data_IF_863991099496
#
_entry.id   IF_863991099496
#
_cell.length_a   1.000
_cell.length_b   1.000
_cell.length_c   1.000
_cell.angle_alpha   90.00
_cell.angle_beta   90.00
_cell.angle_gamma   90.00
#
_symmetry.space_group_name_H-M   'P 1'
#
loop_
_entity.id
_entity.type
_entity.pdbx_description
1 polymer ?
#
# COMPACT_ATOMS: atom_id res chain seq x y z
N UNK A 1 12.25 -1.91 -15.25
CA UNK A 1 11.41 -1.09 -16.02
C UNK A 1 11.16 -0.03 -14.91
N UNK A 2 11.30 1.00 -14.32
CA UNK A 2 10.58 1.83 -13.44
C UNK A 2 9.36 2.92 -14.26
N UNK A 3 8.61 2.52 -13.49
CA UNK A 3 7.23 3.52 -13.01
C UNK A 3 7.31 4.89 -11.96
N UNK A 4 6.85 5.89 -12.77
CA UNK A 4 6.53 7.33 -11.86
C UNK A 4 4.88 7.52 -11.75
N UNK A 5 4.02 7.46 -10.59
CA UNK A 5 2.92 7.38 -10.62
C UNK A 5 2.97 8.90 -9.67
N UNK A 6 1.86 9.90 -9.89
CA UNK A 6 1.34 10.86 -9.38
C UNK A 6 -0.42 10.69 -8.75
N UNK A 7 -0.40 10.38 -7.72
CA UNK A 7 -1.75 10.55 -7.29
C UNK A 7 -2.30 11.44 -6.22
N UNK A 8 -3.59 11.87 -6.29
CA UNK A 8 -3.94 12.85 -5.58
C UNK A 8 -5.10 11.85 -4.59
N UNK A 9 -4.64 12.54 -2.82
CA UNK A 9 -5.97 12.23 -2.33
C UNK A 9 -6.93 13.32 -1.67
N UNK A 10 -8.13 12.68 -2.55
CA UNK A 10 -9.27 13.51 -1.96
C UNK A 10 -9.83 13.62 -0.75
N UNK A 11 -9.57 12.70 0.17
CA UNK A 11 -10.56 12.57 1.51
C UNK A 11 -9.16 13.73 2.61
N UNK A 12 -8.03 12.67 1.97
CA UNK A 12 -6.60 13.55 2.81
C UNK A 12 -5.74 14.53 2.02
N UNK A 13 -6.90 15.37 1.41
CA UNK A 13 -5.83 16.62 1.17
C UNK A 13 -4.58 16.86 0.15
N UNK A 14 -3.87 15.31 -0.24
CA UNK A 14 -2.84 14.55 -0.25
C UNK A 14 -2.03 14.86 -1.99
N UNK A 15 -0.43 14.83 -1.51
CA UNK A 15 -0.01 14.55 -2.95
C UNK A 15 0.64 13.61 -2.83
N UNK A 16 0.86 12.75 -3.69
CA UNK A 16 1.88 11.62 -3.59
C UNK A 16 2.74 11.02 -4.93
N UNK A 17 4.02 11.22 -4.66
CA UNK A 17 4.79 10.82 -5.86
C UNK A 17 4.98 9.68 -5.04
N UNK A 18 5.46 8.41 -6.03
CA UNK A 18 5.49 7.41 -6.01
C UNK A 18 6.53 6.89 -7.33
N UNK A 19 7.57 5.62 -6.82
CA UNK A 19 8.42 5.58 -7.63
C UNK A 19 8.44 4.21 -7.70
N UNK A 20 8.07 3.38 -8.63
CA UNK A 20 8.08 2.02 -8.47
C UNK A 20 9.38 1.53 -9.59
N UNK A 21 10.25 0.59 -8.90
CA UNK A 21 11.14 0.27 -9.44
C UNK A 21 11.53 -1.64 -9.65
N UNK A 22 11.65 -1.94 -10.92
CA UNK A 22 11.12 -3.56 -11.39
C UNK A 22 12.38 -4.07 -11.37
N UNK A 23 13.45 -4.32 -10.91
CA UNK A 23 14.60 -5.32 -11.32
C UNK A 23 14.65 -6.67 -11.40
N UNK A 24 15.58 -7.13 -11.77
CA UNK A 24 15.36 -8.93 -12.34
C UNK A 24 14.97 -9.95 -10.99
N UNK A 25 15.11 -9.39 -9.94
CA UNK A 25 14.70 -10.16 -8.62
C UNK A 25 14.07 -9.23 -7.49
N UNK A 26 13.71 -8.23 -7.74
CA UNK A 26 12.89 -7.61 -6.22
C UNK A 26 12.33 -6.29 -7.71
N UNK A 27 11.12 -6.14 -6.42
CA UNK A 27 10.81 -4.58 -7.11
C UNK A 27 10.70 -3.54 -5.48
N UNK A 28 11.21 -2.31 -5.77
CA UNK A 28 11.29 -1.45 -4.84
C UNK A 28 10.36 -0.59 -5.10
N UNK A 29 9.64 0.06 -4.11
CA UNK A 29 8.73 0.93 -3.92
C UNK A 29 9.03 2.04 -3.17
N UNK A 30 9.28 3.58 -3.62
CA UNK A 30 9.46 4.42 -2.78
C UNK A 30 8.59 5.66 -2.55
N UNK A 31 8.24 6.44 -2.01
CA UNK A 31 6.90 7.27 -2.31
C UNK A 31 7.04 8.54 -1.02
N UNK A 32 6.77 9.83 -1.81
CA UNK A 32 6.65 10.90 -0.68
C UNK A 32 5.26 11.50 -0.75
N UNK A 33 4.34 11.45 0.47
CA UNK A 33 3.00 12.41 0.44
C UNK A 33 3.08 12.84 1.31
N UNK A 34 2.32 14.39 1.01
CA UNK A 34 2.62 15.84 1.49
C UNK A 34 0.88 15.85 1.69
N UNK A 35 0.40 16.37 2.60
CA UNK A 35 -0.74 16.16 2.68
C UNK A 35 -1.06 17.44 4.39
N UNK A 36 -2.57 17.97 4.07
CA UNK A 36 -2.97 18.04 5.31
C UNK A 36 -4.39 17.28 6.21
N UNK A 37 -4.40 17.69 7.31
CA UNK A 37 -5.27 16.20 7.96
C UNK A 37 -5.52 17.64 9.44
N UNK A 38 -6.93 17.31 9.57
CA UNK A 38 -7.36 18.56 10.88
C UNK A 38 -6.80 19.54 10.81
N UNK A 39 -6.52 20.26 9.59
CA UNK A 39 -5.42 21.56 9.99
C UNK A 39 -4.14 21.73 10.29
N UNK A 40 -3.84 20.15 10.12
CA UNK A 40 -2.07 20.50 10.46
C UNK A 40 -1.70 19.55 8.86
N UNK A 41 -0.70 19.85 8.56
CA UNK A 41 0.66 19.73 7.54
C UNK A 41 0.68 18.26 8.02
N UNK A 42 1.29 17.10 7.32
CA UNK A 42 1.68 15.85 7.25
C UNK A 42 2.58 15.67 5.92
N UNK A 43 3.81 15.17 6.19
CA UNK A 43 4.58 14.53 5.61
C UNK A 43 4.57 13.18 5.84
N UNK A 44 4.87 11.74 4.65
CA UNK A 44 4.99 10.52 5.04
C UNK A 44 5.84 9.98 3.82
N UNK A 45 7.24 9.26 4.05
CA UNK A 45 7.79 9.36 3.36
C UNK A 45 7.58 7.06 3.38
N UNK A 46 7.77 6.46 2.36
CA UNK A 46 8.01 4.72 2.51
C UNK A 46 8.75 4.13 1.66
N UNK A 47 9.29 3.30 2.13
CA UNK A 47 9.86 2.10 1.09
C UNK A 47 9.51 0.89 1.80
N UNK A 48 9.23 0.33 0.68
CA UNK A 48 8.47 -1.10 0.11
C UNK A 48 9.31 -1.88 -0.64
N UNK A 49 9.83 -3.24 -0.05
CA UNK A 49 10.89 -3.89 -1.14
C UNK A 49 9.73 -5.43 -1.27
N UNK A 50 9.46 -6.05 -2.26
CA UNK A 50 8.81 -7.00 -2.58
C UNK A 50 9.66 -8.00 -3.48
N UNK A 51 9.71 -9.09 -3.83
CA UNK A 51 9.81 -9.98 -4.57
C UNK A 51 9.34 -10.24 -6.19
N UNK A 52 9.66 -10.57 -6.92
CA UNK A 52 8.90 -10.64 -8.29
C UNK A 52 7.35 -10.99 -8.29
N UNK A 53 7.03 -11.90 -7.27
CA UNK A 53 5.58 -12.47 -6.80
C UNK A 53 4.76 -11.67 -5.94
N UNK A 54 5.14 -10.41 -5.68
CA UNK A 54 4.84 -8.83 -5.09
C UNK A 54 4.38 -9.50 -3.46
N UNK A 55 5.03 -10.59 -3.27
CA UNK A 55 5.41 -10.84 -1.71
C UNK A 55 6.20 -9.54 -0.99
N UNK A 56 5.45 -8.92 0.08
CA UNK A 56 6.57 -7.93 0.75
C UNK A 56 7.47 -8.73 1.75
N UNK A 57 8.98 -8.27 2.07
CA UNK A 57 9.45 -8.95 2.78
C UNK A 57 9.75 -7.60 3.65
N UNK A 58 10.48 -6.12 3.12
CA UNK A 58 10.45 -5.30 4.13
C UNK A 58 9.16 -3.76 3.77
N UNK A 59 8.81 -3.46 4.92
CA UNK A 59 8.81 -1.65 4.94
C UNK A 59 9.51 -0.63 5.74
N UNK A 60 9.65 0.27 5.42
CA UNK A 60 10.02 1.44 6.84
C UNK A 60 9.26 2.06 5.99
N UNK A 61 8.36 3.35 7.29
CA UNK A 61 7.22 4.27 7.46
C UNK A 61 8.41 5.34 7.59
N UNK A 62 8.47 6.46 7.67
CA UNK A 62 8.95 8.12 8.43
C UNK A 62 7.44 8.61 8.15
N UNK A 63 7.08 9.47 9.16
CA UNK A 63 5.79 9.79 9.32
C UNK A 63 6.00 11.74 10.00
N UNK A 64 6.01 12.67 9.59
CA UNK A 64 6.25 13.95 10.36
C UNK A 64 4.61 14.35 10.01
N UNK A 65 4.18 14.52 11.51
CA UNK A 65 2.65 14.97 11.97
C UNK A 65 2.81 15.97 12.90
N UNK A 66 2.26 17.00 13.01
CA UNK A 66 2.26 18.06 14.17
C UNK A 66 3.70 18.35 14.55
N UNK A 67 4.72 18.72 14.19
CA UNK A 67 5.96 18.67 14.47
C UNK A 67 6.63 16.94 15.12
N UNK A 68 6.36 16.41 15.41
CA UNK A 68 6.43 15.16 15.58
C UNK A 68 7.03 14.52 14.40
N UNK A 69 8.32 13.53 14.25
CA UNK A 69 8.68 12.76 13.24
C UNK A 69 8.51 11.17 13.75
N UNK A 70 8.16 10.12 13.65
CA UNK A 70 8.28 8.72 13.71
C UNK A 70 8.35 7.63 12.36
N UNK A 71 9.06 6.99 12.81
CA UNK A 71 9.63 5.84 12.13
C UNK A 71 9.57 4.45 12.36
N UNK A 72 9.53 3.62 11.02
CA UNK A 72 8.85 2.41 11.81
C UNK A 72 9.53 1.52 10.65
N UNK A 73 10.03 0.66 11.26
CA UNK A 73 10.57 -0.87 10.43
C UNK A 73 9.83 -1.97 10.27
N UNK A 74 9.73 -2.44 9.44
CA UNK A 74 9.01 -3.79 9.33
C UNK A 74 9.82 -4.79 8.44
N UNK A 75 10.12 -5.72 9.02
CA UNK A 75 10.83 -6.65 8.24
C UNK A 75 10.63 -8.36 8.51
N UNK A 76 10.21 -8.94 7.23
CA UNK A 76 10.28 -10.44 7.47
C UNK A 76 10.82 -11.29 7.31
N UNK A 77 11.47 -12.41 8.55
CA UNK A 77 12.55 -12.77 8.45
C UNK A 77 12.50 -14.51 7.20
N UNK A 78 13.11 -15.28 7.16
CA UNK A 78 13.29 -16.78 6.66
C UNK A 78 12.10 -17.16 6.63
N UNK A 79 11.59 -17.33 7.96
CA UNK A 79 9.88 -18.60 8.74
C UNK A 79 8.65 -17.50 8.12
N UNK A 80 9.03 -16.48 7.44
CA UNK A 80 7.61 -15.43 7.58
C UNK A 80 7.26 -14.37 8.93
N UNK A 81 8.42 -14.52 9.59
CA UNK A 81 8.03 -13.89 10.73
C UNK A 81 8.02 -12.25 10.73
N UNK A 82 7.08 -11.50 11.11
CA UNK A 82 7.42 -10.13 11.27
C UNK A 82 8.08 -9.33 12.32
N UNK A 83 9.17 -8.61 12.39
CA UNK A 83 9.38 -8.08 13.42
C UNK A 83 8.73 -6.26 13.17
N UNK A 84 9.04 -5.32 13.97
CA UNK A 84 9.09 -4.14 14.18
C UNK A 84 9.90 -3.50 14.59
N UNK A 85 10.72 -2.86 14.40
CA UNK A 85 11.85 -2.08 14.76
C UNK A 85 12.61 -2.84 15.47
N UNK A 86 12.98 -4.07 14.81
CA UNK A 86 13.67 -5.51 14.87
C UNK A 86 13.31 -6.36 16.39
N UNK A 87 11.95 -6.01 17.01
CA UNK A 87 11.20 -6.96 17.72
C UNK A 87 10.26 -7.52 17.21
N UNK A 88 10.58 -9.26 17.01
CA UNK A 88 9.06 -9.53 16.67
C UNK A 88 7.91 -9.58 17.31
N UNK A 89 7.19 -9.33 16.18
CA UNK A 89 5.23 -9.41 16.42
C UNK A 89 4.29 -10.23 16.62
N UNK A 90 4.07 -10.98 17.56
CA UNK A 90 3.43 -12.45 16.68
C UNK A 90 2.14 -12.08 16.34
N UNK A 91 1.41 -11.51 16.41
CA UNK A 91 0.59 -10.43 16.42
C UNK A 91 0.41 -10.08 14.61
N UNK A 92 1.47 -10.12 14.03
CA UNK A 92 1.55 -9.96 12.56
C UNK A 92 1.65 -11.36 11.96
N UNK A 93 1.88 -12.10 12.79
CA UNK A 93 1.39 -13.62 12.12
C UNK A 93 0.70 -14.11 11.11
N UNK A 94 0.90 -14.57 9.94
CA UNK A 94 0.01 -14.57 8.65
C UNK A 94 -0.50 -13.56 7.92
N UNK A 95 -0.29 -12.04 8.56
CA UNK A 95 -0.45 -11.06 7.81
C UNK A 95 0.72 -11.57 6.41
N UNK A 96 0.19 -10.93 5.11
CA UNK A 96 1.03 -11.29 4.02
C UNK A 96 1.58 -9.92 3.48
N UNK A 97 0.67 -8.82 3.31
CA UNK A 97 1.18 -7.44 3.17
C UNK A 97 0.73 -6.52 3.99
N UNK A 98 1.54 -5.29 3.33
CA UNK A 98 1.29 -3.59 4.53
C UNK A 98 0.01 -2.93 4.22
N UNK A 99 -1.08 -2.47 4.73
CA UNK A 99 -1.94 -1.62 4.13
C UNK A 99 -1.46 -0.18 5.02
N UNK A 100 -0.93 1.15 3.98
CA UNK A 100 -1.04 2.34 4.39
C UNK A 100 -2.44 3.11 4.43
N UNK A 101 -3.40 3.98 4.98
CA UNK A 101 -4.33 4.48 4.38
C UNK A 101 -4.33 5.65 3.85
N UNK A 102 -2.98 6.30 3.67
CA UNK A 102 -3.10 7.49 3.29
C UNK A 102 -2.44 7.22 1.46
N UNK A 103 -2.28 6.07 0.99
CA UNK A 103 -2.52 6.00 -0.25
C UNK A 103 -2.78 5.00 -0.88
N UNK A 104 -3.11 4.84 -1.99
CA UNK A 104 -4.10 3.59 -2.76
C UNK A 104 -2.77 3.01 -3.22
N UNK A 105 -1.69 3.40 -3.52
CA UNK A 105 -0.55 1.98 -3.49
C UNK A 105 -0.70 0.21 -2.80
N UNK A 106 -1.13 0.51 -1.80
CA UNK A 106 -0.86 -0.66 -1.23
C UNK A 106 -1.79 -1.41 -1.43
N UNK A 107 -2.76 -1.12 -1.72
CA UNK A 107 -4.17 -1.66 -2.64
C UNK A 107 -3.73 -2.71 -3.78
N UNK A 108 -2.50 -1.17 -4.59
CA UNK A 108 -2.03 -2.62 -5.67
C UNK A 108 -1.24 -3.90 -5.47
N UNK A 109 -0.55 -3.79 -4.11
CA UNK A 109 0.54 -5.10 -3.12
C UNK A 109 -0.56 -6.54 -3.39
N UNK A 110 -1.83 -7.02 -2.88
CA UNK A 110 -2.46 -7.80 -3.06
C UNK A 110 -3.04 -8.03 -4.31
N UNK A 111 -3.40 -7.24 -5.36
CA UNK A 111 -3.97 -7.32 -6.50
C UNK A 111 -2.95 -8.01 -6.96
N UNK A 112 -2.02 -7.64 -7.33
CA UNK A 112 -0.69 -8.49 -7.95
C UNK A 112 -0.59 -9.50 -7.27
N UNK A 113 0.16 -9.46 -5.98
CA UNK A 113 0.60 -10.81 -5.20
C UNK A 113 -0.55 -11.58 -5.59
N UNK A 114 -2.26 -11.54 -5.21
CA UNK A 114 -3.10 -12.87 -5.72
C UNK A 114 -3.35 -13.13 -7.13
N UNK A 115 -3.13 -12.07 -8.27
CA UNK A 115 -3.56 -12.51 -9.38
C UNK A 115 -4.97 -13.10 -9.90
N UNK A 116 -6.02 -12.62 -8.95
CA UNK A 116 -6.93 -13.08 -9.04
C UNK A 116 -7.91 -13.02 -10.48
N UNK A 117 -8.60 -14.11 -10.96
CA UNK A 117 -9.69 -14.21 -12.39
C UNK A 117 -10.83 -13.69 -11.72
N UNK A 118 -11.68 -13.25 -13.01
CA UNK A 118 -12.83 -12.52 -13.00
C UNK A 118 -13.79 -13.50 -12.09
N UNK A 119 -14.15 -12.88 -11.12
CA UNK A 119 -15.47 -13.41 -10.16
C UNK A 119 -14.63 -13.98 -9.07
N UNK A 120 -13.28 -14.18 -9.16
CA UNK A 120 -12.69 -15.08 -8.03
C UNK A 120 -12.75 -13.89 -6.92
N UNK A 121 -12.29 -14.31 -5.60
CA UNK A 121 -12.43 -13.37 -4.30
C UNK A 121 -11.47 -14.23 -3.15
N UNK A 122 -10.50 -13.06 -2.41
CA UNK A 122 -10.24 -13.85 -1.45
C UNK A 122 -9.83 -12.66 -0.25
N UNK A 123 -9.77 -13.11 0.85
CA UNK A 123 -9.68 -13.12 2.17
C UNK A 123 -7.80 -12.91 2.33
N UNK A 124 -7.54 -11.94 2.77
CA UNK A 124 -6.15 -11.70 3.24
C UNK A 124 -6.16 -10.87 4.43
N UNK A 125 -5.08 -11.23 5.51
CA UNK A 125 -4.35 -10.60 6.92
C UNK A 125 -3.28 -9.45 6.14
N UNK A 126 -3.63 -8.45 7.06
CA UNK A 126 -2.45 -7.54 6.55
C UNK A 126 -2.21 -6.83 7.48
N UNK A 127 -0.73 -6.01 7.58
CA UNK A 127 -0.54 -4.74 8.58
C UNK A 127 -0.97 -3.48 8.49
N UNK A 128 -2.23 -3.12 8.98
CA UNK A 128 -2.88 -1.70 9.05
C UNK A 128 -2.08 -0.49 9.98
N UNK A 129 -1.11 -0.01 8.79
CA UNK A 129 -0.59 1.44 9.73
C UNK A 129 -0.94 2.25 9.32
N UNK A 130 -1.69 3.18 10.42
CA UNK A 130 -2.65 4.27 10.55
C UNK A 130 -1.49 5.35 11.43
N UNK A 131 -1.12 6.29 10.29
CA UNK A 131 -0.11 6.83 11.20
C UNK A 131 -0.41 8.56 11.67
N UNK A 132 -2.02 8.97 11.21
CA UNK A 132 -2.61 9.57 11.91
C UNK A 132 -3.27 9.32 12.77
N UNK A 133 -3.67 8.27 13.55
CA UNK A 133 -4.35 7.60 14.76
C UNK A 133 -3.18 7.01 15.26
N UNK A 134 -2.22 6.66 14.97
CA UNK A 134 -0.80 6.36 15.80
C UNK A 134 -1.31 4.90 15.93
N UNK A 135 -2.21 4.32 15.31
CA UNK A 135 -2.75 2.71 14.98
C UNK A 135 -2.28 1.84 14.59
N UNK A 136 -0.99 0.98 15.17
CA UNK A 136 -0.50 -0.79 13.91
C UNK A 136 -1.42 -1.65 14.73
N UNK A 137 -2.05 -2.06 13.51
CA UNK A 137 -2.72 -3.74 13.85
C UNK A 137 -2.88 -4.44 12.73
N UNK A 138 -2.63 -6.38 13.08
CA UNK A 138 -3.33 -7.07 12.20
C UNK A 138 -4.61 -6.38 11.65
N UNK A 139 -5.63 -6.34 9.82
CA UNK A 139 -6.49 -6.62 10.09
C UNK A 139 -6.89 -7.64 8.77
N UNK A 140 -7.84 -7.82 8.65
CA UNK A 140 -8.78 -8.67 7.09
C UNK A 140 -9.31 -7.94 6.32
N UNK A 141 -9.28 -8.24 5.05
CA UNK A 141 -9.16 -7.28 3.90
C UNK A 141 -9.74 -8.75 3.21
N UNK A 142 -11.12 -8.47 2.39
CA UNK A 142 -11.41 -8.62 0.86
C UNK A 142 -11.22 -8.56 -0.45
N UNK A 143 -10.57 -8.69 -1.02
CA UNK A 143 -10.33 -8.58 -3.13
C UNK A 143 -11.02 -9.20 -3.10
N UNK A 144 -12.43 -9.00 -4.13
CA UNK A 144 -12.94 -9.70 -5.71
C UNK A 144 -12.16 -8.62 -7.02
N UNK A 145 -11.70 -9.74 -7.35
CA UNK A 145 -11.87 -9.34 -9.01
C UNK A 145 -12.91 -9.19 -9.73
N UNK A 146 -13.93 -8.27 -9.92
CA UNK A 146 -15.06 -7.89 -10.75
C UNK A 146 -14.76 -8.33 -12.33
N UNK A 147 -13.72 -7.43 -12.78
CA UNK A 147 -13.33 -7.48 -14.06
C UNK A 147 -11.94 -7.24 -14.19
N UNK A 148 -11.33 -7.41 -15.83
CA UNK A 148 -9.89 -6.82 -15.46
C UNK A 148 -9.22 -5.89 -15.31
N UNK A 149 -10.17 -4.39 -14.75
CA UNK A 149 -9.41 -3.31 -14.00
C UNK A 149 -10.45 -2.87 -13.13
N UNK A 150 -11.76 -3.88 -12.53
CA UNK A 150 -12.30 -3.87 -11.51
C UNK A 150 -11.93 -4.53 -10.14
N UNK A 151 -11.68 -4.49 -9.18
CA UNK A 151 -11.49 -4.86 -7.94
C UNK A 151 -12.33 -4.16 -7.06
N UNK A 152 -13.34 -4.92 -6.09
CA UNK A 152 -14.09 -4.87 -4.99
C UNK A 152 -13.24 -5.07 -3.88
N UNK A 153 -12.70 -3.74 -3.10
CA UNK A 153 -12.28 -4.47 -1.53
C UNK A 153 -13.40 -4.14 -0.46
N UNK A 154 -13.01 -4.74 0.46
CA UNK A 154 -14.22 -5.10 1.57
C UNK A 154 -13.46 -4.47 2.64
N UNK A 155 -13.23 -3.94 3.77
CA UNK A 155 -12.62 -4.32 5.29
C UNK A 155 -13.06 -5.31 5.93
N UNK A 156 -12.63 -6.24 6.82
CA UNK A 156 -13.53 -6.93 7.85
C UNK A 156 -13.37 -6.74 9.45
N UNK A 157 -14.50 -6.76 10.14
CA UNK A 157 -15.70 -6.43 9.81
C UNK A 157 -16.44 -5.59 8.40
N UNK A 158 -17.05 -5.58 7.42
CA UNK A 158 -17.13 -4.40 6.72
C UNK A 158 -18.31 -3.68 6.75
N UNK A 159 -17.42 -2.40 7.29
CA UNK A 159 -18.07 -1.17 7.61
C UNK A 159 -17.58 -0.13 6.46
N UNK A 160 -16.87 -0.36 5.60
CA UNK A 160 -16.10 -0.55 4.19
C UNK A 160 -15.94 -0.96 3.31
N UNK A 161 -16.62 -0.53 2.18
CA UNK A 161 -16.59 -1.11 0.80
C UNK A 161 -16.41 -0.41 -0.55
N UNK A 162 -14.83 -0.15 -1.59
CA UNK A 162 -14.85 0.34 -2.47
C UNK A 162 -14.74 -0.76 -3.67
N UNK A 163 -15.20 -0.03 -5.28
CA UNK A 163 -14.90 -0.56 -6.05
C UNK A 163 -13.42 0.13 -6.72
N UNK A 164 -12.60 -0.84 -6.73
CA UNK A 164 -11.18 0.28 -7.11
C UNK A 164 -10.70 0.34 -8.48
N UNK A 165 -10.09 0.84 -9.74
CA UNK A 165 -9.97 0.95 -10.83
C UNK A 165 -8.75 1.12 -10.68
N UNK A 166 -7.78 0.02 -11.78
CA UNK A 166 -6.26 -0.57 -11.55
C UNK A 166 -6.22 -0.08 -12.99
N UNK A 167 -5.23 0.05 -13.57
CA UNK A 167 -4.76 -0.51 -14.92
C UNK A 167 -4.14 -1.70 -15.36
N UNK A 168 -3.64 -2.15 -16.63
CA UNK A 168 -2.96 -3.36 -16.92
C UNK A 168 -1.69 -3.83 -15.97
N UNK A 169 -1.36 -3.10 -15.27
CA UNK A 169 -0.29 -3.64 -14.21
C UNK A 169 -0.67 -3.65 -12.86
N UNK A 170 -1.87 -3.41 -12.60
CA UNK A 170 -2.28 -3.40 -11.01
C UNK A 170 -2.29 -1.84 -10.32
N UNK A 171 -1.43 -1.31 -11.05
CA UNK A 171 -2.03 0.00 -9.99
C UNK A 171 -2.96 0.69 -10.21
N UNK A 172 -3.78 1.24 -8.93
CA UNK A 172 -4.92 2.00 -8.82
C UNK A 172 -4.71 3.37 -9.83
N UNK A 173 -6.06 3.18 -10.53
CA UNK A 173 -6.17 4.97 -11.23
C UNK A 173 -7.36 5.46 -10.68
N UNK A 174 -8.58 4.85 -9.93
CA UNK A 174 -9.67 5.86 -9.04
C UNK A 174 -9.84 5.02 -7.99
N UNK A 175 -9.96 5.33 -6.94
CA UNK A 175 -10.65 4.64 -5.76
C UNK A 175 -11.81 5.67 -5.33
N UNK A 176 -12.65 5.51 -5.79
CA UNK A 176 -13.79 6.50 -5.18
C UNK A 176 -13.86 7.16 -4.12
N UNK A 177 -13.50 8.54 -4.03
CA UNK A 177 -13.88 9.46 -3.00
C UNK A 177 -12.41 9.50 -2.05
N UNK A 178 -11.62 8.34 -2.13
CA UNK A 178 -10.36 8.67 -1.78
C UNK A 178 -9.12 8.87 -2.39
N UNK A 179 -8.90 8.22 -3.90
CA UNK A 179 -8.15 9.17 -4.51
C UNK A 179 -8.03 8.85 -6.00
N UNK A 180 -7.22 9.90 -6.49
CA UNK A 180 -7.58 9.37 -7.90
C UNK A 180 -5.88 9.93 -8.61
N UNK A 181 -5.55 8.79 -9.51
CA UNK A 181 -4.35 9.39 -10.22
C UNK A 181 -4.55 10.40 -11.23
N UNK A 182 -2.80 11.03 -11.49
CA UNK A 182 -3.27 12.20 -11.92
C UNK A 182 -2.68 11.93 -13.27
N UNK A 183 -0.79 10.98 -13.10
CA UNK A 183 -0.51 10.90 -14.19
C UNK A 183 0.35 9.55 -13.80
N UNK A 184 0.71 8.92 -14.76
CA UNK A 184 1.80 7.34 -14.77
C UNK A 184 2.66 7.59 -15.98
N UNK A 185 3.83 8.14 -15.64
CA UNK A 185 5.36 7.75 -16.33
C UNK A 185 6.23 6.59 -16.49
N UNK A 186 6.13 5.90 -17.18
CA UNK A 186 6.71 4.57 -17.11
C UNK A 186 8.04 4.24 -18.40
N UNK A 187 9.00 3.81 -17.82
CA UNK A 187 10.51 3.69 -18.40
C UNK A 187 10.95 2.69 -18.30
N UNK A 188 11.77 2.06 -19.76
CA UNK A 188 12.97 0.64 -19.62
C UNK A 188 13.85 1.44 -19.30
N UNK A 189 14.41 0.85 -18.61
CA UNK A 189 16.35 1.12 -18.79
C UNK A 189 16.49 0.83 -19.76
N UNK A 190 17.46 1.27 -20.51
CA UNK A 190 18.07 1.87 -21.74
C UNK A 190 19.18 0.71 -21.24
#
# INVERSE_FOLDING_TARGET
MQSNILWFGIEYYSLENCIIDSKNDSITIKSTILGLYNEKLYQVKYVINLNQSWQVYFCCVESQFNNRVKSFEFSKDQNQKWSLNGKYQPEFDGCMDVDIPLTPLTNSLPINRLGLNDGQEEKIDVIYIDLLDENIRPVKQKYKRISTEIYKYENIPNDFEAEIKVDNLGFVVDYPQLFKRKIKISSNYR
#
